data_IF_742895405307
#
_entry.id   IF_742895405307
#
_cell.length_a   1.000
_cell.length_b   1.000
_cell.length_c   1.000
_cell.angle_alpha   90.00
_cell.angle_beta   90.00
_cell.angle_gamma   90.00
#
_symmetry.space_group_name_H-M   'P 1'
#
loop_
_entity.id
_entity.type
_entity.pdbx_description
1 polymer ?
#
# COMPACT_ATOMS: atom_id res chain seq x y z
N UNK A 1 -1.13 9.39 -19.15
CA UNK A 1 -1.67 8.17 -18.58
C UNK A 1 -2.51 8.66 -18.05
N UNK A 2 -3.37 7.67 -17.48
CA UNK A 2 -4.69 8.19 -16.23
C UNK A 2 -3.89 7.06 -14.92
N UNK A 3 -3.66 7.77 -13.61
CA UNK A 3 -4.03 7.33 -12.30
C UNK A 3 -4.06 6.12 -11.97
N UNK A 4 -5.57 5.30 -12.79
CA UNK A 4 -6.27 3.96 -12.79
C UNK A 4 -5.61 3.33 -13.72
N UNK A 5 -5.31 3.37 -14.52
CA UNK A 5 -4.61 2.30 -16.04
C UNK A 5 -2.92 2.26 -15.40
N UNK A 6 -2.37 3.13 -14.66
CA UNK A 6 -1.30 3.00 -13.86
C UNK A 6 -1.17 1.66 -12.94
N UNK A 7 -2.49 2.45 -11.96
CA UNK A 7 -2.83 1.47 -10.82
C UNK A 7 -3.18 -0.26 -11.45
N UNK A 8 -3.77 -0.36 -12.07
CA UNK A 8 -4.50 -1.71 -12.57
C UNK A 8 -3.44 -2.35 -13.66
N UNK A 9 -2.43 -1.91 -14.27
CA UNK A 9 -1.46 -2.40 -14.66
C UNK A 9 0.01 -2.66 -13.77
N UNK A 10 0.15 -2.30 -13.17
CA UNK A 10 1.22 -2.42 -12.22
C UNK A 10 0.67 -3.59 -11.12
N UNK A 11 -0.52 -3.51 -10.91
CA UNK A 11 -1.44 -4.48 -9.82
C UNK A 11 -1.50 -5.96 -10.57
N UNK A 12 -1.37 -6.22 -12.51
CA UNK A 12 -1.73 -7.36 -12.94
C UNK A 12 -0.30 -8.17 -13.27
N UNK A 13 0.64 -7.04 -13.61
CA UNK A 13 2.39 -7.45 -14.09
C UNK A 13 3.08 -7.36 -12.46
N UNK A 14 2.55 -7.34 -11.19
CA UNK A 14 3.25 -7.64 -9.92
C UNK A 14 2.79 -9.13 -9.96
N UNK A 15 4.39 -10.24 -10.01
CA UNK A 15 3.66 -11.50 -9.56
C UNK A 15 3.65 -11.90 -7.78
N UNK A 16 4.38 -10.75 -7.36
CA UNK A 16 4.52 -11.30 -5.89
C UNK A 16 3.23 -11.05 -5.44
N UNK A 17 1.54 -10.45 -6.24
CA UNK A 17 0.59 -9.82 -5.75
C UNK A 17 -0.53 -11.74 -5.68
N UNK A 18 -0.67 -11.89 -5.10
CA UNK A 18 -1.81 -12.92 -5.00
C UNK A 18 -2.59 -12.97 -6.71
N UNK A 19 -2.65 -14.09 -7.47
CA UNK A 19 -3.47 -13.96 -8.83
C UNK A 19 -5.26 -13.43 -8.10
N UNK A 20 -5.59 -14.00 -7.52
CA UNK A 20 -7.23 -12.82 -7.05
C UNK A 20 -7.24 -11.59 -6.91
N UNK A 21 -6.19 -11.27 -6.57
CA UNK A 21 -6.05 -9.67 -6.21
C UNK A 21 -5.40 -8.91 -7.36
N UNK A 22 -4.66 -9.91 -8.60
CA UNK A 22 -4.23 -9.12 -10.19
C UNK A 22 -5.56 -9.82 -10.82
N UNK A 23 -6.20 -10.68 -10.66
CA UNK A 23 -7.33 -10.84 -11.47
C UNK A 23 -8.45 -9.74 -11.10
N UNK A 24 -8.56 -9.27 -10.06
CA UNK A 24 -9.48 -8.47 -9.58
C UNK A 24 -8.76 -6.78 -9.77
N UNK A 25 -7.94 -6.72 -10.20
CA UNK A 25 -7.22 -5.04 -10.37
C UNK A 25 -8.59 -4.02 -10.98
N UNK A 26 -9.38 -4.73 -11.92
CA UNK A 26 -10.42 -3.30 -12.34
C UNK A 26 -11.12 -2.53 -11.35
N UNK A 27 -12.02 -4.07 -10.05
CA UNK A 27 -12.33 -3.43 -9.11
C UNK A 27 -11.62 -2.50 -8.35
N UNK A 28 -10.81 -2.04 -8.24
CA UNK A 28 -9.61 -1.31 -7.66
C UNK A 28 -10.79 0.07 -7.17
N UNK A 29 -10.71 0.42 -5.82
CA UNK A 29 -11.23 1.71 -5.46
C UNK A 29 -10.07 2.94 -4.78
N UNK A 30 -10.64 3.65 -4.50
CA UNK A 30 -9.58 4.51 -4.17
C UNK A 30 -8.79 5.23 -4.80
N UNK A 31 -8.62 5.18 -5.56
CA UNK A 31 -7.37 5.71 -6.80
C UNK A 31 -6.94 6.94 -6.72
N UNK A 32 -6.18 7.38 -5.88
CA UNK A 32 -5.58 8.38 -5.93
C UNK A 32 -4.18 8.77 -5.99
N UNK A 33 -3.44 10.16 -6.38
CA UNK A 33 -1.91 10.25 -6.26
C UNK A 33 -1.73 11.32 -4.76
N UNK A 34 -1.13 10.31 -3.48
CA UNK A 34 -0.75 10.92 -2.30
C UNK A 34 0.67 10.98 -2.25
N UNK A 35 1.17 11.85 -1.73
CA UNK A 35 2.45 11.95 -0.85
C UNK A 35 2.36 11.80 0.76
N UNK A 36 3.52 11.86 1.15
CA UNK A 36 3.42 11.67 2.78
C UNK A 36 4.90 11.97 3.15
N UNK A 37 5.07 13.05 3.92
CA UNK A 37 6.59 13.23 4.55
C UNK A 37 7.23 12.64 6.24
N UNK A 38 8.22 13.21 6.38
CA UNK A 38 8.58 12.45 7.56
C UNK A 38 7.63 12.31 8.80
N UNK A 39 6.72 13.03 9.31
CA UNK A 39 6.02 13.24 9.84
C UNK A 39 5.52 12.40 9.95
N UNK A 40 4.77 11.80 9.26
CA UNK A 40 3.99 10.35 9.16
C UNK A 40 5.27 9.50 9.72
N UNK A 41 6.03 9.11 9.03
CA UNK A 41 7.05 7.87 9.51
C UNK A 41 7.43 8.46 11.42
N UNK A 42 7.51 9.44 11.59
CA UNK A 42 7.63 9.83 13.40
C UNK A 42 6.46 9.24 13.78
N UNK A 43 5.06 9.40 13.20
CA UNK A 43 3.73 8.92 14.00
C UNK A 43 3.64 6.93 13.85
N UNK A 44 4.56 6.77 12.89
CA UNK A 44 4.26 5.16 12.83
C UNK A 44 5.04 4.69 13.82
N UNK A 45 6.51 5.74 14.19
CA UNK A 45 7.50 5.14 15.16
C UNK A 45 6.74 5.74 16.67
N UNK A 46 6.02 6.18 17.19
CA UNK A 46 5.50 6.76 18.19
C UNK A 46 4.41 5.76 18.34
N UNK A 47 3.43 5.49 17.58
CA UNK A 47 2.17 4.43 18.06
C UNK A 47 2.85 2.65 18.07
N UNK A 48 4.40 2.60 17.53
CA UNK A 48 5.41 1.47 17.88
C UNK A 48 6.02 1.43 19.40
N UNK A 49 6.26 2.13 19.42
CA UNK A 49 6.55 2.83 20.81
C UNK A 49 5.47 2.43 22.13
N UNK A 50 4.30 2.87 21.65
CA UNK A 50 2.95 2.82 22.74
C UNK A 50 2.31 1.71 22.65
N UNK A 51 3.13 0.92 21.94
CA UNK A 51 2.40 -0.28 21.69
C UNK A 51 0.71 -0.57 21.59
N UNK A 52 0.06 0.69 20.44
CA UNK A 52 -0.75 1.04 20.61
C UNK A 52 -2.32 0.34 20.66
N UNK A 53 -2.28 -0.71 19.15
CA UNK A 53 -2.84 -1.92 19.15
C UNK A 53 -2.58 -3.22 19.45
N UNK A 54 -1.27 -3.57 20.42
CA UNK A 54 -0.54 -4.60 20.74
C UNK A 54 -0.01 -5.14 19.63
N UNK A 55 0.80 -6.04 20.00
CA UNK A 55 2.13 -6.65 19.29
C UNK A 55 2.06 -7.33 17.89
N UNK A 56 0.97 -7.26 17.51
CA UNK A 56 0.75 -7.82 15.75
C UNK A 56 0.75 -6.67 14.96
N UNK A 57 -0.22 -5.60 15.47
CA UNK A 57 -0.42 -4.01 14.86
C UNK A 57 1.27 -3.45 14.92
N UNK A 58 1.57 -3.93 15.82
CA UNK A 58 3.36 -2.79 16.06
C UNK A 58 3.88 -3.69 15.01
N UNK A 59 3.99 -5.08 14.80
CA UNK A 59 4.76 -5.45 13.97
C UNK A 59 4.18 -5.09 12.24
N UNK A 60 2.98 -5.21 12.08
CA UNK A 60 2.53 -4.39 10.84
C UNK A 60 3.03 -3.05 10.79
N UNK A 61 2.87 -2.24 11.52
CA UNK A 61 3.37 -0.66 11.64
C UNK A 61 5.26 -0.77 11.17
N UNK A 62 5.97 -1.60 11.99
CA UNK A 62 7.13 -2.18 11.42
C UNK A 62 7.67 -1.93 10.09
N UNK A 63 6.52 -3.14 9.55
CA UNK A 63 6.55 -3.43 8.19
C UNK A 63 6.47 -1.86 7.41
N UNK A 64 5.38 -1.49 7.65
CA UNK A 64 4.94 -0.31 7.09
C UNK A 64 5.51 0.85 6.90
N UNK A 65 6.32 1.04 7.92
CA UNK A 65 7.46 2.12 8.41
C UNK A 65 8.52 1.63 7.46
N UNK A 66 9.02 0.41 7.29
CA UNK A 66 10.13 0.63 6.64
C UNK A 66 10.11 -0.05 4.95
N UNK A 67 8.56 -0.37 4.99
CA UNK A 67 8.70 -0.52 3.31
C UNK A 67 8.44 1.11 2.85
N UNK A 68 7.86 1.62 3.46
CA UNK A 68 7.56 3.23 2.66
C UNK A 68 8.71 5.03 2.89
N UNK A 69 9.67 3.74 3.97
CA UNK A 69 11.19 4.97 4.15
C UNK A 69 11.67 5.61 3.23
N UNK A 70 11.86 4.92 1.99
CA UNK A 70 12.19 5.71 0.78
C UNK A 70 11.48 6.25 -0.23
N UNK A 71 9.67 6.11 0.12
CA UNK A 71 9.16 6.74 -0.50
C UNK A 71 8.93 8.25 0.18
N UNK A 72 9.45 8.52 1.12
CA UNK A 72 9.06 9.65 2.04
C UNK A 72 9.25 10.75 0.79
N UNK A 73 8.11 11.99 1.06
CA UNK A 73 7.98 13.25 -0.05
C UNK A 73 8.24 12.82 -1.75
N UNK A 74 7.88 11.37 -2.11
CA UNK A 74 7.41 10.55 -3.64
C UNK A 74 5.83 10.32 -3.59
N UNK A 75 5.20 11.20 -4.70
CA UNK A 75 4.51 11.33 -5.24
C UNK A 75 3.60 9.47 -5.24
N UNK A 76 2.77 8.70 -4.75
CA UNK A 76 2.52 7.26 -4.65
C UNK A 76 0.82 7.34 -4.98
N UNK A 77 0.93 6.31 -6.72
CA UNK A 77 -0.36 6.16 -6.79
C UNK A 77 -1.12 4.78 -5.53
N UNK A 78 -1.87 5.51 -5.08
CA UNK A 78 -3.01 4.33 -4.02
C UNK A 78 -3.98 4.06 -4.19
N UNK A 79 -4.16 2.54 -4.22
CA UNK A 79 -5.83 2.05 -3.86
C UNK A 79 -6.11 1.07 -3.53
N UNK A 80 -7.56 0.49 -3.62
CA UNK A 80 -7.82 -0.70 -2.33
C UNK A 80 -8.65 -1.52 -3.48
N UNK A 81 -7.95 -3.45 -2.94
CA UNK A 81 -8.97 -3.96 -3.64
C UNK A 81 -9.45 -5.16 -2.56
N UNK A 82 -10.35 -5.52 -2.41
CA UNK A 82 -11.07 -6.10 -1.73
C UNK A 82 -11.30 -7.72 -2.92
N UNK A 83 -11.06 -8.50 -2.22
CA UNK A 83 -11.50 -9.90 -2.59
C UNK A 83 -12.10 -10.83 -1.46
N UNK A 84 -13.17 -11.35 -1.42
CA UNK A 84 -14.43 -12.11 -0.18
C UNK A 84 -14.06 -11.19 0.70
N UNK A 85 -13.25 -11.87 1.84
CA UNK A 85 -13.09 -10.85 3.81
C UNK A 85 -12.21 -10.13 3.14
N UNK A 86 -11.22 -10.16 2.25
CA UNK A 86 -9.81 -9.51 2.54
C UNK A 86 -9.61 -8.23 1.85
N UNK A 87 -9.00 -7.37 2.52
CA UNK A 87 -8.81 -6.09 1.55
C UNK A 87 -7.23 -6.02 1.70
N UNK A 88 -7.19 -5.10 0.14
CA UNK A 88 -5.53 -5.02 0.01
C UNK A 88 -5.58 -3.94 0.15
N UNK A 89 -4.48 -3.27 0.33
CA UNK A 89 -3.88 -1.62 0.25
C UNK A 89 -2.84 -1.80 -0.52
N UNK A 90 -2.46 -0.90 -1.82
CA UNK A 90 -1.12 -1.23 -2.46
C UNK A 90 -0.94 0.32 -3.14
N UNK A 91 0.12 0.32 -3.35
CA UNK A 91 1.06 1.68 -3.45
C UNK A 91 1.66 1.39 -4.77
N UNK A 92 1.77 2.20 -5.95
CA UNK A 92 2.94 2.19 -6.95
C UNK A 92 3.18 3.64 -7.52
N UNK A 93 4.50 3.52 -7.77
CA UNK A 93 5.47 4.84 -8.17
C UNK A 93 4.91 4.66 -9.51
N UNK A 94 4.36 5.96 -9.84
CA UNK A 94 3.62 6.17 -11.51
C UNK A 94 4.74 6.53 -12.74
N UNK A 95 5.85 6.25 -11.88
CA UNK A 95 6.95 6.80 -13.10
C UNK A 95 7.53 5.25 -13.25
N UNK A 96 7.34 4.03 -12.63
CA UNK A 96 8.33 2.87 -12.94
C UNK A 96 6.88 2.29 -13.18
N UNK A 97 5.94 2.35 -12.92
CA UNK A 97 4.40 1.75 -12.95
C UNK A 97 4.62 0.16 -11.97
N UNK A 98 5.83 0.32 -10.76
CA UNK A 98 6.00 -0.82 -10.06
C UNK A 98 5.45 -0.86 -9.14
N UNK A 99 4.78 -1.83 -8.34
CA UNK A 99 4.41 -2.01 -6.69
C UNK A 99 5.45 -1.85 -5.94
N UNK A 100 5.35 -0.68 -5.18
CA UNK A 100 6.39 -0.36 -3.98
C UNK A 100 6.06 -1.02 -2.72
N UNK A 101 4.59 -1.22 -2.78
CA UNK A 101 4.60 -1.63 -1.25
C UNK A 101 3.03 -1.77 -1.54
N UNK A 102 2.31 -2.82 -0.34
CA UNK A 102 1.11 -2.97 -0.15
C UNK A 102 0.97 -4.19 1.41
N UNK A 103 -0.36 -4.06 1.73
CA UNK A 103 -0.70 -4.78 2.92
C UNK A 103 -2.17 -5.38 2.64
N UNK A 104 -2.04 -6.46 3.75
CA UNK A 104 -3.23 -7.06 3.30
C UNK A 104 -4.02 -7.23 4.65
N UNK A 105 -5.54 -7.20 5.09
CA UNK A 105 -5.84 -7.05 5.97
C UNK A 105 -7.28 -8.14 6.10
N UNK A 106 -7.66 -9.42 6.69
CA UNK A 106 -8.35 -9.99 6.82
C UNK A 106 -8.75 -9.81 7.87
N UNK A 107 -10.50 -9.50 7.26
CA UNK A 107 -11.39 -8.86 8.38
C UNK A 107 -11.78 -10.45 9.15
#
# INVERSE_FOLDING_TARGET
>A
MNQRDTFINAVRDCAALPECVRDSATSATGIETSSFDVTYLEFLDLQIGLNARGDEWSRRLRSRRSGLTEWCDIPLVGGRIAVGSDDYTIKVDPRTQAIVYWEHYAD
#
